data_IF_115870613175
#
_entry.id   IF_115870613175
#
_cell.length_a   1.000
_cell.length_b   1.000
_cell.length_c   1.000
_cell.angle_alpha   90.00
_cell.angle_beta   90.00
_cell.angle_gamma   90.00
#
_symmetry.space_group_name_H-M   'P 1'
#
loop_
_entity.id
_entity.type
_entity.pdbx_description
1 polymer ?
#
# COMPACT_ATOMS: atom_id res chain seq x y z
N UNK A 1 -7.87 13.36 7.34
CA UNK A 1 -8.96 12.83 6.80
C UNK A 1 -8.43 13.33 5.42
N UNK A 2 -7.83 12.61 4.22
CA UNK A 2 -7.24 13.42 2.97
C UNK A 2 -8.02 13.23 2.66
N UNK A 3 -9.30 12.47 1.44
CA UNK A 3 -10.32 13.06 1.18
C UNK A 3 -10.94 14.24 1.38
N UNK A 4 -11.72 14.58 2.61
CA UNK A 4 -12.26 15.91 3.07
C UNK A 4 -11.73 16.98 2.33
N UNK A 5 -9.91 16.60 2.95
CA UNK A 5 -9.37 18.03 2.57
C UNK A 5 -8.87 17.79 1.12
N UNK A 6 -8.99 16.75 -0.03
CA UNK A 6 -8.67 17.11 -1.21
C UNK A 6 -10.17 17.70 -1.85
N UNK A 7 -11.20 17.58 -1.64
CA UNK A 7 -12.25 18.40 -1.48
C UNK A 7 -12.31 19.89 -1.29
N UNK A 8 -12.16 20.08 -0.10
CA UNK A 8 -11.47 21.11 0.45
C UNK A 8 -10.68 22.30 -0.97
N UNK A 9 -9.79 21.30 -1.21
CA UNK A 9 -9.02 22.35 -2.08
C UNK A 9 -9.18 22.86 -3.23
N UNK A 10 -10.62 21.41 -3.64
CA UNK A 10 -11.06 22.07 -4.87
C UNK A 10 -12.07 23.05 -5.08
N UNK A 11 -12.31 22.94 -4.10
CA UNK A 11 -13.60 24.58 -3.42
C UNK A 11 -12.82 25.70 -3.76
N UNK A 12 -11.44 25.35 -3.11
CA UNK A 12 -10.81 27.06 -2.63
C UNK A 12 -10.13 27.02 -4.25
N UNK A 13 -9.91 26.00 -5.42
CA UNK A 13 -9.61 26.24 -6.80
C UNK A 13 -10.59 27.22 -7.45
N UNK A 14 -11.64 26.47 -7.27
CA UNK A 14 -12.71 26.79 -7.99
C UNK A 14 -13.38 28.24 -7.16
N UNK A 15 -13.21 28.62 -5.86
CA UNK A 15 -13.58 29.74 -5.77
C UNK A 15 -12.44 30.83 -6.04
N UNK A 16 -11.54 30.40 -6.24
CA UNK A 16 -9.99 31.36 -6.97
C UNK A 16 -9.89 32.38 -5.72
N UNK A 17 -9.40 31.35 -4.38
CA UNK A 17 -8.85 31.52 -3.15
C UNK A 17 -7.50 30.99 -3.27
N UNK A 18 -6.68 31.29 -4.13
CA UNK A 18 -5.08 31.03 -4.22
C UNK A 18 -4.27 30.74 -2.91
N UNK A 19 -4.26 32.02 -2.12
CA UNK A 19 -3.58 32.21 -1.24
C UNK A 19 -4.00 31.31 0.07
N UNK A 20 -5.42 31.06 0.14
CA UNK A 20 -5.65 29.69 1.13
C UNK A 20 -5.30 28.31 0.70
N UNK A 21 -5.22 27.66 -0.57
CA UNK A 21 -5.31 26.62 -1.42
C UNK A 21 -3.36 26.17 -1.23
N UNK A 22 -2.86 27.09 -1.50
CA UNK A 22 -1.35 27.38 -1.41
C UNK A 22 -0.67 25.65 -0.10
N UNK A 23 -0.98 25.97 0.75
CA UNK A 23 -0.85 25.57 2.38
C UNK A 23 -1.98 24.13 1.92
N UNK A 24 -3.12 24.30 1.82
CA UNK A 24 -3.59 22.75 1.47
C UNK A 24 -2.82 22.30 0.57
N UNK A 25 -2.74 22.65 -0.69
CA UNK A 25 -2.21 21.78 -1.88
C UNK A 25 -0.58 21.45 -1.16
N UNK A 26 -0.35 21.63 -0.41
CA UNK A 26 1.58 21.90 -0.06
C UNK A 26 1.11 20.34 0.87
N UNK A 27 0.16 20.97 1.69
CA UNK A 27 -0.15 19.75 3.02
C UNK A 27 -0.54 18.49 2.09
N UNK A 28 -1.37 18.19 1.23
CA UNK A 28 -1.91 16.96 0.75
C UNK A 28 -0.34 16.42 -0.26
N UNK A 29 0.32 16.63 -0.75
CA UNK A 29 1.45 16.63 -1.22
C UNK A 29 2.25 15.80 -1.02
N UNK A 30 2.64 16.23 0.95
CA UNK A 30 3.15 15.81 1.72
C UNK A 30 2.38 14.54 1.89
N UNK A 31 1.31 13.76 2.05
CA UNK A 31 0.78 12.79 2.44
C UNK A 31 0.89 11.15 1.69
N UNK A 32 1.49 11.75 0.54
CA UNK A 32 1.75 10.70 -0.37
C UNK A 32 2.35 9.84 0.13
N UNK A 33 2.10 8.70 0.09
CA UNK A 33 3.28 7.30 0.33
C UNK A 33 3.61 6.97 -0.46
N UNK A 34 5.14 5.81 -0.14
CA UNK A 34 5.87 5.61 -1.07
C UNK A 34 4.85 5.06 -2.00
N UNK A 35 5.36 4.71 -3.72
CA UNK A 35 4.82 4.44 -4.62
C UNK A 35 3.42 5.38 -5.61
N UNK A 36 3.07 6.29 -4.79
CA UNK A 36 2.11 7.20 -5.02
C UNK A 36 0.80 7.22 -4.77
N UNK A 37 0.31 6.60 -3.50
CA UNK A 37 -0.83 6.02 -3.02
C UNK A 37 -0.99 6.95 -1.87
N UNK A 38 -2.25 7.07 -1.60
CA UNK A 38 -3.10 7.71 -0.49
C UNK A 38 -4.05 7.08 0.84
N UNK A 39 -3.68 5.84 0.71
CA UNK A 39 -4.05 5.25 1.99
C UNK A 39 -5.33 4.52 0.96
N UNK A 40 -6.34 4.87 0.44
CA UNK A 40 -7.48 4.72 -0.36
C UNK A 40 -7.33 4.80 -1.79
N UNK A 41 -8.31 3.99 -2.55
CA UNK A 41 -8.61 4.45 -4.19
C UNK A 41 -9.18 5.52 -4.42
N UNK A 42 -10.52 5.91 -3.19
CA UNK A 42 -11.27 7.00 -2.95
C UNK A 42 -10.38 8.38 -3.22
N UNK A 43 -9.73 8.24 -1.25
CA UNK A 43 -8.69 9.37 -1.59
C UNK A 43 -7.91 9.95 -2.70
N UNK A 44 -6.91 8.52 -3.26
CA UNK A 44 -5.46 8.86 -4.11
C UNK A 44 -6.52 10.00 -5.63
N UNK A 45 -7.41 9.21 -6.12
CA UNK A 45 -8.24 9.90 -7.00
C UNK A 45 -8.26 11.36 -6.73
N UNK A 46 -9.29 11.66 -5.94
CA UNK A 46 -9.51 12.75 -5.23
C UNK A 46 -8.30 14.35 -5.11
N UNK A 47 -7.33 13.65 -4.28
CA UNK A 47 -5.80 14.20 -4.23
C UNK A 47 -5.04 14.41 -5.70
N UNK A 48 -5.52 13.29 -6.64
CA UNK A 48 -4.61 13.86 -7.98
C UNK A 48 -5.42 14.87 -8.39
N UNK A 49 -6.84 14.73 -8.74
CA UNK A 49 -7.64 15.68 -9.27
C UNK A 49 -7.74 17.13 -8.56
N UNK A 50 -7.27 16.93 -7.14
CA UNK A 50 -7.52 18.68 -6.58
C UNK A 50 -5.95 19.31 -7.02
N UNK A 51 -4.54 18.37 -6.76
CA UNK A 51 -3.63 18.96 -7.03
C UNK A 51 -2.99 19.32 -8.54
N UNK A 52 -4.11 18.54 -9.33
CA UNK A 52 -3.66 18.86 -11.09
C UNK A 52 -4.46 20.15 -11.24
N UNK A 53 -5.88 20.28 -10.44
CA UNK A 53 -6.52 21.78 -10.85
C UNK A 53 -5.94 22.61 -10.39
N UNK A 54 -5.14 22.68 -9.02
CA UNK A 54 -4.67 23.39 -8.07
C UNK A 54 -3.41 23.90 -9.30
N UNK A 55 -2.59 23.04 -10.34
CA UNK A 55 -1.40 23.31 -10.68
C UNK A 55 -1.74 23.68 -12.05
N UNK A 56 -3.18 24.03 -12.79
CA UNK A 56 -3.82 24.44 -13.81
C UNK A 56 -3.78 25.83 -13.34
N UNK A 57 -4.49 26.25 -12.31
CA UNK A 57 -5.05 27.22 -11.77
C UNK A 57 -4.06 28.29 -11.44
N UNK A 58 -2.77 27.75 -10.95
CA UNK A 58 -1.60 28.23 -10.62
C UNK A 58 -0.73 29.17 -11.67
N UNK A 59 -0.50 30.34 -12.16
CA UNK A 59 0.25 30.49 -13.11
C UNK A 59 1.61 29.70 -12.73
N UNK A 60 2.20 29.32 -14.11
CA UNK A 60 2.71 28.68 -14.10
C UNK A 60 4.27 29.52 -14.12
N UNK A 61 5.12 29.74 -13.21
CA UNK A 61 6.49 29.98 -12.85
C UNK A 61 7.19 28.82 -11.71
N UNK A 62 8.44 29.30 -12.24
CA UNK A 62 9.25 29.64 -13.47
C UNK A 62 10.44 28.60 -13.15
N UNK A 63 10.94 28.33 -14.16
CA UNK A 63 12.96 28.08 -14.10
C UNK A 63 12.84 27.22 -12.77
N UNK A 64 13.23 25.93 -13.41
CA UNK A 64 13.13 24.44 -12.45
C UNK A 64 15.09 24.53 -12.88
N UNK A 65 15.80 25.17 -11.72
CA UNK A 65 17.32 24.62 -12.36
C UNK A 65 17.98 24.24 -10.74
N UNK A 66 17.51 23.07 -10.36
CA UNK A 66 18.21 22.33 -8.89
C UNK A 66 19.41 21.38 -9.02
N UNK A 67 21.12 21.53 -8.66
CA UNK A 67 21.82 20.47 -8.52
C UNK A 67 21.57 20.16 -6.70
N UNK A 68 21.05 18.85 -6.86
CA UNK A 68 21.21 18.16 -5.67
C UNK A 68 21.98 17.19 -5.85
N UNK A 69 23.07 17.23 -4.44
CA UNK A 69 24.03 16.35 -3.98
C UNK A 69 23.52 15.24 -3.09
N UNK A 70 24.38 13.85 -3.02
CA UNK A 70 23.71 13.28 -2.10
C UNK A 70 25.02 12.09 -1.87
N UNK A 71 25.75 12.88 -0.46
CA UNK A 71 26.77 11.98 -0.14
C UNK A 71 26.59 11.00 0.85
N UNK A 72 26.79 9.80 0.60
CA UNK A 72 26.67 8.66 1.30
C UNK A 72 28.10 8.46 2.03
N UNK A 73 27.60 7.98 3.45
CA UNK A 73 28.87 7.51 3.94
C UNK A 73 29.84 6.71 3.54
N UNK A 74 29.88 5.49 2.44
CA UNK A 74 30.43 4.60 1.95
C UNK A 74 31.26 5.08 0.28
N UNK A 75 30.63 6.02 0.29
CA UNK A 75 30.91 6.62 -1.16
C UNK A 75 32.32 8.08 -1.16
N UNK A 76 33.23 7.81 -1.73
CA UNK A 76 34.04 8.96 -1.57
C UNK A 76 33.87 9.63 -2.43
N UNK A 77 32.61 10.08 -3.04
CA UNK A 77 32.60 10.86 -4.07
C UNK A 77 30.57 11.57 -4.02
N UNK A 78 30.00 12.55 -4.19
CA UNK A 78 28.70 12.84 -4.22
C UNK A 78 28.16 12.21 -5.24
N UNK A 79 26.89 11.78 -4.93
CA UNK A 79 26.05 11.95 -6.16
C UNK A 79 25.42 12.70 -6.54
N UNK A 80 26.02 13.41 -7.53
CA UNK A 80 24.34 14.71 -8.14
C UNK A 80 23.89 14.93 -9.03
N UNK A 81 22.78 15.23 -8.99
CA UNK A 81 21.25 15.38 -9.94
C UNK A 81 21.48 16.42 -10.00
N UNK A 82 21.03 17.07 -11.72
CA UNK A 82 21.16 18.15 -12.14
C UNK A 82 19.54 18.39 -12.87
N UNK A 83 18.18 18.86 -11.72
CA UNK A 83 17.07 18.54 -12.04
C UNK A 83 16.90 19.91 -12.76
N UNK A 84 16.17 19.98 -14.42
CA UNK A 84 15.92 20.83 -15.07
C UNK A 84 14.62 20.92 -15.43
N UNK A 85 13.35 21.07 -16.36
CA UNK A 85 12.30 21.32 -16.59
C UNK A 85 12.23 20.02 -17.78
N UNK A 86 12.90 19.71 -18.59
CA UNK A 86 13.11 18.32 -19.53
C UNK A 86 12.95 17.26 -18.85
N UNK A 87 13.78 17.11 -17.56
CA UNK A 87 14.20 15.90 -16.40
C UNK A 87 13.32 15.72 -15.33
N UNK A 88 12.38 16.65 -15.24
CA UNK A 88 11.52 16.88 -14.07
C UNK A 88 11.20 15.59 -13.60
N UNK A 89 10.61 14.83 -14.41
CA UNK A 89 9.34 13.82 -13.87
C UNK A 89 10.62 12.60 -13.84
N UNK A 90 11.93 12.46 -14.00
CA UNK A 90 12.49 11.23 -14.03
C UNK A 90 13.02 11.09 -12.80
N UNK A 91 12.24 10.12 -11.92
CA UNK A 91 12.66 9.49 -10.72
C UNK A 91 14.49 9.14 -10.66
N UNK A 92 14.82 9.36 -9.25
CA UNK A 92 16.18 9.07 -8.93
C UNK A 92 16.36 8.27 -7.92
N UNK A 93 16.65 7.66 -7.81
CA UNK A 93 16.93 6.77 -6.36
C UNK A 93 18.13 5.95 -6.00
N UNK A 94 18.70 6.31 -4.58
CA UNK A 94 19.81 5.48 -3.94
C UNK A 94 19.29 5.02 -2.78
N UNK A 95 20.30 3.73 -3.03
CA UNK A 95 20.27 3.02 -1.38
C UNK A 95 21.19 3.17 -0.45
N UNK A 96 21.03 2.94 0.72
CA UNK A 96 22.64 2.63 1.40
C UNK A 96 21.81 2.08 2.83
N UNK A 97 23.29 1.99 3.43
CA UNK A 97 22.83 0.91 4.94
C UNK A 97 22.03 1.63 6.11
N UNK A 98 21.18 1.18 6.53
CA UNK A 98 20.82 1.21 8.44
C UNK A 98 21.59 2.24 8.95
N UNK A 99 20.75 2.92 9.39
CA UNK A 99 21.52 3.55 10.90
C UNK A 99 23.30 4.53 10.35
N UNK A 100 23.22 5.23 8.87
CA UNK A 100 24.42 5.22 8.34
C UNK A 100 24.29 7.44 8.03
N UNK A 101 24.45 8.21 8.49
CA UNK A 101 24.15 9.33 8.23
C UNK A 101 24.22 9.37 7.07
N UNK A 102 23.26 10.56 5.74
CA UNK A 102 24.29 10.88 4.78
C UNK A 102 23.88 12.48 4.61
N UNK A 103 24.74 12.80 4.00
CA UNK A 103 24.47 14.49 3.63
C UNK A 103 23.60 14.94 2.33
N UNK A 104 22.65 15.77 2.33
CA UNK A 104 22.24 16.10 0.64
C UNK A 104 22.45 18.02 1.13
N UNK A 105 22.75 18.42 -0.32
CA UNK A 105 22.63 19.58 -0.44
C UNK A 105 22.22 19.71 -1.53
N UNK A 106 21.39 21.13 -1.76
CA UNK A 106 20.74 21.69 -2.89
C UNK A 106 20.90 22.53 -2.82
N UNK A 107 21.12 23.41 -4.08
CA UNK A 107 21.50 24.57 -5.07
C UNK A 107 20.35 24.40 -6.21
N UNK A 108 20.19 25.99 -6.30
CA UNK A 108 19.71 26.59 -7.47
C UNK A 108 17.96 27.19 -7.30
N UNK A 109 17.12 27.19 -8.07
CA UNK A 109 15.65 27.66 -8.31
C UNK A 109 15.30 26.21 -8.54
N UNK A 110 14.30 26.56 -8.07
CA UNK A 110 12.75 25.28 -8.30
C UNK A 110 12.52 25.19 -6.98
N UNK A 111 11.58 24.21 -6.68
CA UNK A 111 11.03 23.19 -5.98
C UNK A 111 11.33 21.67 -6.17
N UNK A 112 11.78 20.78 -5.03
CA UNK A 112 11.74 19.42 -5.47
C UNK A 112 11.25 18.90 -3.95
N UNK A 113 10.95 17.61 -4.53
CA UNK A 113 10.40 16.25 -2.88
C UNK A 113 11.32 15.54 -3.38
N UNK A 114 11.96 15.27 -1.29
CA UNK A 114 13.07 14.05 -1.39
C UNK A 114 12.03 13.13 -0.53
N UNK A 115 12.12 11.93 -1.30
CA UNK A 115 11.38 11.13 -0.04
C UNK A 115 12.49 10.32 0.30
N UNK A 116 12.42 9.45 1.74
CA UNK A 116 13.68 8.48 2.57
C UNK A 116 12.74 7.66 2.94
N UNK A 117 13.09 6.02 2.21
CA UNK A 117 12.24 5.13 2.82
C UNK A 117 13.06 3.58 3.31
N UNK A 118 12.65 3.81 4.66
CA UNK A 118 13.21 2.40 5.24
C UNK A 118 12.43 1.36 5.30
N UNK A 119 13.04 0.05 4.68
CA UNK A 119 12.49 -1.13 4.48
C UNK A 119 13.09 -1.86 6.09
N UNK A 120 12.68 -2.39 6.73
CA UNK A 120 12.89 -3.18 7.85
C UNK A 120 11.87 -4.46 8.60
N UNK A 121 12.39 -5.59 8.61
CA UNK A 121 11.73 -6.27 9.26
C UNK A 121 11.82 -5.89 10.90
N UNK A 122 10.25 -5.87 11.48
CA UNK A 122 9.76 -5.75 12.85
C UNK A 122 9.03 -6.72 13.16
N UNK A 123 9.45 -6.84 14.56
CA UNK A 123 8.17 -7.86 15.18
C UNK A 123 7.05 -6.43 15.79
N UNK A 124 5.91 -7.69 15.51
CA UNK A 124 4.60 -6.34 15.28
C UNK A 124 4.34 -5.82 16.59
N UNK A 125 3.91 -4.89 17.08
CA UNK A 125 3.52 -4.20 18.59
C UNK A 125 2.19 -5.04 18.88
N UNK A 126 2.59 -5.16 20.25
CA UNK A 126 0.91 -6.00 20.83
C UNK A 126 -0.19 -5.51 20.88
N UNK A 127 -0.28 -3.80 20.80
CA UNK A 127 -0.97 -2.72 20.34
C UNK A 127 -1.81 -3.58 18.60
N UNK A 128 -1.10 -3.72 17.80
CA UNK A 128 -1.05 -3.66 16.60
C UNK A 128 -2.17 -5.74 16.29
N UNK A 129 -1.55 -6.17 17.34
CA UNK A 129 -2.26 -7.44 17.56
C UNK A 129 -3.68 -7.77 17.55
N UNK A 130 -4.20 -6.85 18.01
CA UNK A 130 -5.76 -6.37 18.65
C UNK A 130 -6.44 -6.03 17.15
N UNK A 131 -7.41 -6.96 16.92
CA UNK A 131 -8.57 -6.53 16.06
C UNK A 131 -9.64 -5.90 16.75
N UNK A 132 -9.70 -4.76 16.63
CA UNK A 132 -10.79 -4.10 17.68
C UNK A 132 -12.07 -3.86 16.63
N UNK A 133 -11.67 -3.63 15.09
CA UNK A 133 -12.67 -3.30 14.59
C UNK A 133 -13.45 -4.18 13.67
N UNK A 134 -12.66 -5.42 13.80
CA UNK A 134 -13.71 -6.98 13.44
C UNK A 134 -13.02 -7.88 14.30
N UNK A 135 -14.00 -8.92 14.49
CA UNK A 135 -14.05 -10.37 14.70
C UNK A 135 -13.34 -11.04 13.86
N UNK A 136 -12.49 -11.58 14.07
CA UNK A 136 -11.99 -12.74 12.69
C UNK A 136 -11.47 -13.99 13.22
N UNK A 137 -12.17 -15.44 12.63
CA UNK A 137 -12.17 -16.81 13.27
C UNK A 137 -11.47 -17.22 11.92
N UNK A 138 -10.57 -18.84 12.31
CA UNK A 138 -10.35 -19.22 11.55
C UNK A 138 -10.13 -20.31 12.34
N UNK A 139 -10.59 -21.53 11.12
CA UNK A 139 -10.71 -23.03 11.92
C UNK A 139 -10.11 -23.63 10.40
N UNK A 140 -8.98 -24.74 11.32
CA UNK A 140 -8.61 -25.62 9.70
C UNK A 140 -8.99 -26.87 10.35
N UNK A 141 -9.46 -27.53 9.29
CA UNK A 141 -9.66 -28.66 9.83
C UNK A 141 -9.72 -29.75 8.82
N UNK A 142 -8.57 -31.41 9.07
CA UNK A 142 -8.36 -32.22 7.66
C UNK A 142 -9.78 -33.06 7.34
N UNK A 143 -9.67 -32.88 6.66
CA UNK A 143 -10.79 -33.76 5.50
C UNK A 143 -10.41 -35.01 5.11
N UNK A 144 -10.95 -36.18 5.48
CA UNK A 144 -10.73 -37.47 5.40
C UNK A 144 -11.69 -37.43 3.94
N UNK A 145 -11.03 -37.93 3.08
CA UNK A 145 -11.22 -38.35 1.80
C UNK A 145 -11.41 -36.98 0.83
N UNK A 146 -10.52 -36.16 0.80
CA UNK A 146 -10.20 -35.16 -0.09
C UNK A 146 -10.37 -35.57 -1.46
N UNK A 147 -10.59 -34.68 -2.77
CA UNK A 147 -10.18 -34.87 -3.91
C UNK A 147 -8.84 -35.44 -4.18
N UNK A 148 -9.12 -36.86 -4.62
CA UNK A 148 -8.18 -37.59 -5.34
C UNK A 148 -7.93 -37.51 -6.29
N UNK A 149 -6.89 -36.18 -6.70
CA UNK A 149 -6.27 -35.75 -8.04
C UNK A 149 -4.74 -36.36 -8.07
N UNK A 150 -4.26 -36.73 -9.03
CA UNK A 150 -2.68 -36.93 -9.29
C UNK A 150 -1.61 -35.87 -8.73
N UNK A 151 -1.00 -36.41 -7.65
CA UNK A 151 -0.32 -35.18 -6.90
C UNK A 151 -0.60 -34.66 -5.48
N UNK A 152 -2.19 -34.78 -5.67
CA UNK A 152 -2.70 -34.41 -3.98
C UNK A 152 -2.64 -35.26 -3.20
N UNK A 153 -1.58 -34.99 -1.32
CA UNK A 153 -1.52 -35.75 -0.55
C UNK A 153 -2.28 -35.90 0.39
N UNK A 154 -3.06 -34.20 0.30
CA UNK A 154 -3.23 -34.03 1.94
C UNK A 154 -4.42 -32.76 1.85
N UNK A 155 -5.65 -32.87 2.22
CA UNK A 155 -6.94 -32.17 2.19
C UNK A 155 -7.15 -31.63 3.20
N UNK A 156 -7.06 -30.17 3.43
CA UNK A 156 -7.52 -29.47 4.53
C UNK A 156 -8.92 -28.51 3.93
N UNK A 157 -9.50 -28.16 4.84
CA UNK A 157 -10.81 -27.42 4.99
C UNK A 157 -10.38 -25.95 5.43
N UNK A 158 -10.67 -25.13 5.34
CA UNK A 158 -10.31 -23.75 5.72
C UNK A 158 -11.45 -22.88 6.18
N UNK A 159 -12.63 -22.71 7.32
CA UNK A 159 -12.92 -21.94 7.47
C UNK A 159 -12.89 -20.78 8.06
N UNK A 160 -13.27 -19.93 7.17
CA UNK A 160 -13.11 -18.02 8.20
C UNK A 160 -14.99 -17.96 8.25
N UNK A 161 -14.81 -17.04 9.27
CA UNK A 161 -15.46 -16.04 9.84
C UNK A 161 -15.16 -14.95 10.03
N UNK A 162 -15.81 -13.48 9.71
CA UNK A 162 -15.37 -12.45 9.93
C UNK A 162 -16.87 -11.32 10.22
N UNK A 163 -16.56 -10.78 11.44
CA UNK A 163 -17.99 -9.81 11.34
C UNK A 163 -17.29 -7.99 12.21
N UNK A 164 -17.77 -7.49 11.28
CA UNK A 164 -17.64 -6.38 11.58
C UNK A 164 -18.27 -5.90 12.84
N UNK A 165 -17.66 -5.04 13.45
CA UNK A 165 -17.97 -4.94 15.47
C UNK A 165 -18.69 -3.44 15.64
N UNK A 166 -18.96 -2.71 14.51
CA UNK A 166 -19.82 -1.58 14.80
C UNK A 166 -21.16 -1.91 14.82
N UNK A 167 -22.46 -1.07 14.63
CA UNK A 167 -23.56 -0.42 15.06
C UNK A 167 -24.01 -0.70 13.41
N UNK A 168 -23.23 -0.32 12.03
CA UNK A 168 -23.55 -0.17 10.56
C UNK A 168 -22.54 -1.47 10.07
N UNK A 169 -23.10 -1.95 8.65
CA UNK A 169 -22.26 -2.75 8.22
C UNK A 169 -21.08 -1.85 7.76
N UNK A 170 -20.03 -2.35 7.39
CA UNK A 170 -18.82 -2.47 6.81
C UNK A 170 -19.11 -1.60 5.17
N UNK A 171 -18.42 -1.18 4.83
CA UNK A 171 -19.03 -0.78 3.48
C UNK A 171 -17.90 -1.67 2.47
N UNK A 172 -16.51 -1.32 2.28
CA UNK A 172 -15.71 -2.32 1.10
C UNK A 172 -14.95 -2.65 2.10
N UNK A 173 -14.87 -4.55 2.15
CA UNK A 173 -13.86 -5.28 3.17
C UNK A 173 -13.19 -5.56 2.18
N UNK A 174 -11.98 -6.63 2.69
CA UNK A 174 -10.94 -7.32 1.84
C UNK A 174 -10.41 -7.99 2.35
N UNK A 175 -10.99 -9.43 2.38
CA UNK A 175 -10.02 -10.42 2.75
C UNK A 175 -9.31 -10.80 2.27
N UNK A 176 -7.78 -10.95 2.70
CA UNK A 176 -6.11 -10.75 2.10
C UNK A 176 -5.98 -12.47 3.25
N UNK A 177 -5.69 -13.68 2.29
CA UNK A 177 -5.36 -14.88 3.18
C UNK A 177 -4.71 -15.75 2.46
N UNK A 178 -3.47 -15.30 3.23
CA UNK A 178 -2.07 -16.02 2.53
C UNK A 178 -2.24 -18.06 3.15
N UNK A 179 -1.76 -18.37 2.38
CA UNK A 179 -1.82 -20.13 2.08
C UNK A 179 -0.21 -20.54 2.81
N UNK A 180 -0.66 -21.53 3.74
CA UNK A 180 0.57 -22.55 3.77
C UNK A 180 1.79 -23.30 3.03
N UNK A 181 2.42 -23.20 3.73
CA UNK A 181 3.50 -23.29 2.09
C UNK A 181 3.37 -24.56 1.64
N UNK A 182 2.98 -24.97 0.64
CA UNK A 182 3.17 -26.36 0.25
C UNK A 182 1.41 -26.43 -0.64
N UNK A 183 0.43 -25.62 -0.15
CA UNK A 183 -0.83 -25.69 -0.37
C UNK A 183 -1.23 -24.86 -1.48
N UNK A 184 -2.42 -25.12 -1.67
CA UNK A 184 -2.75 -24.18 -2.98
C UNK A 184 -4.66 -24.30 -2.83
N UNK A 185 -5.14 -23.48 -3.29
CA UNK A 185 -6.75 -23.61 -2.52
C UNK A 185 -7.64 -24.02 -3.90
N UNK A 186 -8.54 -24.71 -4.04
CA UNK A 186 -9.07 -25.37 -5.10
C UNK A 186 -10.00 -23.78 -5.54
N UNK A 187 -9.73 -23.92 -6.86
CA UNK A 187 -10.13 -22.57 -7.54
C UNK A 187 -12.13 -23.27 -7.87
N UNK A 188 -12.05 -24.88 -8.21
CA UNK A 188 -13.74 -25.02 -7.68
C UNK A 188 -14.58 -23.97 -6.91
N UNK A 189 -14.24 -24.05 -5.14
CA UNK A 189 -14.60 -24.17 -4.36
C UNK A 189 -14.71 -22.36 -4.07
N UNK A 190 -13.64 -21.71 -4.42
CA UNK A 190 -13.22 -20.75 -4.71
C UNK A 190 -14.12 -19.71 -5.65
N UNK A 191 -14.82 -20.52 -6.37
CA UNK A 191 -15.58 -20.00 -7.76
C UNK A 191 -17.17 -19.63 -6.85
N UNK A 192 -17.13 -21.02 -6.23
CA UNK A 192 -18.45 -20.97 -5.41
C UNK A 192 -19.06 -19.72 -4.80
N UNK A 193 -17.71 -19.28 -4.05
CA UNK A 193 -17.96 -18.15 -3.07
C UNK A 193 -18.15 -16.25 -3.92
N UNK A 194 -17.37 -16.61 -4.72
CA UNK A 194 -17.73 -15.31 -5.96
C UNK A 194 -18.43 -15.60 -6.95
N UNK A 195 -19.57 -16.99 -7.01
CA UNK A 195 -20.76 -16.54 -7.63
C UNK A 195 -22.04 -16.37 -6.55
N UNK A 196 -21.86 -16.77 -5.59
CA UNK A 196 -23.10 -16.73 -4.38
C UNK A 196 -22.88 -15.33 -3.88
N UNK A 197 -23.79 -14.86 -3.15
CA UNK A 197 -24.21 -14.02 -1.88
C UNK A 197 -23.49 -14.18 -0.93
N UNK A 198 -22.10 -13.67 -0.47
CA UNK A 198 -21.88 -14.02 0.82
C UNK A 198 -22.90 -14.11 2.03
N UNK A 199 -23.56 -14.59 2.43
CA UNK A 199 -24.53 -15.11 3.09
C UNK A 199 -23.75 -15.17 4.55
N UNK A 200 -24.27 -14.22 5.77
CA UNK A 200 -23.79 -14.03 6.89
C UNK A 200 -22.79 -15.87 7.88
N UNK A 201 -21.57 -15.73 7.77
CA UNK A 201 -20.47 -16.76 7.80
C UNK A 201 -20.76 -17.68 6.43
N UNK A 202 -19.95 -17.22 5.60
CA UNK A 202 -19.61 -17.96 4.17
C UNK A 202 -18.78 -18.84 4.68
N UNK A 203 -19.33 -20.23 4.41
CA UNK A 203 -18.46 -21.45 4.38
C UNK A 203 -17.49 -21.44 3.21
N UNK A 204 -16.18 -20.72 3.72
CA UNK A 204 -15.17 -21.14 2.41
C UNK A 204 -14.62 -22.63 2.80
N UNK A 205 -15.93 -22.78 2.36
CA UNK A 205 -15.14 -24.27 1.68
C UNK A 205 -14.26 -24.40 0.63
N UNK A 206 -13.12 -24.53 0.75
CA UNK A 206 -11.97 -24.44 0.00
C UNK A 206 -10.68 -25.42 0.55
N UNK A 207 -10.97 -26.49 -0.27
CA UNK A 207 -10.50 -28.04 -0.12
C UNK A 207 -8.81 -27.74 -0.42
N UNK A 208 -7.73 -27.64 0.05
CA UNK A 208 -6.59 -27.37 -0.22
C UNK A 208 -5.66 -28.30 -0.49
N UNK A 209 -5.38 -28.78 -1.72
CA UNK A 209 -4.53 -29.91 -2.02
C UNK A 209 -2.58 -29.78 -1.61
N UNK A 210 -2.01 -30.49 -1.13
CA UNK A 210 -0.56 -30.25 -1.54
C UNK A 210 0.67 -31.59 -1.94
N UNK A 211 1.09 -30.24 -2.53
CA UNK A 211 1.93 -31.60 -3.44
C UNK A 211 3.55 -31.64 -2.82
N UNK A 212 3.64 -32.77 -2.70
CA UNK A 212 5.36 -33.25 -2.52
C UNK A 212 6.40 -32.89 -4.11
N UNK A 213 7.03 -31.61 -3.87
CA UNK A 213 8.53 -31.68 -4.74
C UNK A 213 9.38 -31.11 -4.02
N UNK A 214 10.32 -31.22 -3.98
CA UNK A 214 11.53 -30.38 -2.79
C UNK A 214 11.71 -29.21 -3.12
N UNK A 215 10.89 -28.03 -2.07
CA UNK A 215 11.55 -26.89 -1.99
C UNK A 215 11.66 -26.29 -1.04
N UNK A 216 12.74 -25.65 -0.42
CA UNK A 216 13.14 -25.16 0.83
C UNK A 216 12.82 -23.44 0.82
N UNK A 217 11.92 -23.80 1.46
CA UNK A 217 11.47 -21.82 1.66
C UNK A 217 10.92 -21.44 3.12
N UNK A 218 11.49 -21.03 3.86
CA UNK A 218 11.40 -20.13 4.93
C UNK A 218 10.33 -18.98 4.50
N UNK A 219 9.48 -18.87 4.81
CA UNK A 219 8.49 -17.30 4.62
C UNK A 219 7.41 -17.09 5.68
N UNK A 220 7.39 -15.80 6.36
CA UNK A 220 6.64 -15.58 7.68
C UNK A 220 5.82 -14.95 6.67
N UNK A 221 4.68 -15.26 7.41
CA UNK A 221 3.11 -14.68 7.70
C UNK A 221 2.90 -13.15 7.74
N UNK A 222 3.09 -12.27 6.48
CA UNK A 222 2.23 -11.26 7.14
C UNK A 222 0.58 -11.06 7.08
N UNK A 223 -0.24 -10.61 8.45
CA UNK A 223 -1.27 -9.95 7.86
C UNK A 223 -1.27 -9.15 7.08
N UNK A 224 -1.49 -9.13 5.95
CA UNK A 224 -1.55 -7.87 5.28
C UNK A 224 -2.94 -6.79 5.52
N UNK A 225 -2.41 -5.67 6.14
CA UNK A 225 -2.83 -4.38 5.69
C UNK A 225 -2.34 -4.09 4.57
N UNK A 226 -3.42 -4.33 3.14
CA UNK A 226 -2.51 -3.44 2.22
C UNK A 226 -2.51 -1.75 2.38
N UNK A 227 -1.22 -1.99 2.63
CA UNK A 227 -0.26 -0.35 3.06
C UNK A 227 0.47 -0.13 1.79
#
# INVERSE_FOLDING_TARGET
NIEGTSYALLALVHMKKSQLAGPVARWLSQQNYYGGGYGSTQATILVFQALAQYQVATESQQELELDVSVLLPRRASPIKYRIENRNALVARSTETKLNEDFTVKAEGVGKGTMTVVTVYHAKVPDKDDKCDNFDLSVAVEDVDGGKEEEDIIRTVKITICTRYRDTVDATMSILDVSMLTGFSPDLQDLRRVSVGTWGHCGDTVGTLGGHCGDTVGTLGGHCGDTV
#
